data_IF_647773634464
#
_entry.id   IF_647773634464
#
_cell.length_a   1.000
_cell.length_b   1.000
_cell.length_c   1.000
_cell.angle_alpha   90.00
_cell.angle_beta   90.00
_cell.angle_gamma   90.00
#
_symmetry.space_group_name_H-M   'P 1'
#
loop_
_entity.id
_entity.type
_entity.pdbx_description
1 polymer ?
#
# COMPACT_ATOMS: atom_id res chain seq x y z
N UNK A 1 0.27 0.39 -30.53
CA UNK A 1 1.05 -0.08 -29.58
C UNK A 1 1.82 0.26 -28.53
N UNK A 2 2.77 0.96 -28.09
CA UNK A 2 3.06 2.09 -27.70
C UNK A 2 2.23 2.77 -26.74
N UNK A 3 0.86 3.36 -27.45
CA UNK A 3 0.29 4.12 -26.52
C UNK A 3 -0.70 3.15 -25.51
N UNK A 4 -0.80 1.80 -25.33
CA UNK A 4 -1.67 1.21 -24.96
C UNK A 4 -1.07 0.75 -23.44
N UNK A 5 0.15 0.60 -24.25
CA UNK A 5 1.43 0.39 -22.82
C UNK A 5 1.54 1.26 -22.03
N UNK A 6 1.77 2.64 -22.53
CA UNK A 6 1.62 3.94 -21.31
C UNK A 6 0.27 4.23 -21.12
N UNK A 7 -0.92 3.79 -21.05
CA UNK A 7 -2.24 3.63 -20.53
C UNK A 7 -2.48 3.08 -19.58
N UNK A 8 -1.71 1.72 -19.45
CA UNK A 8 -1.71 0.63 -18.67
C UNK A 8 -1.15 0.97 -17.43
N UNK A 9 0.41 1.38 -17.49
CA UNK A 9 1.16 1.63 -17.07
C UNK A 9 1.21 2.78 -16.15
N UNK A 10 0.06 4.29 -16.70
CA UNK A 10 -0.53 5.44 -15.89
C UNK A 10 -1.86 5.08 -15.27
N UNK A 11 -2.70 4.12 -15.66
CA UNK A 11 -3.74 4.33 -14.50
C UNK A 11 -2.90 3.11 -13.46
N UNK A 12 -2.33 2.07 -14.32
CA UNK A 12 -1.41 1.65 -12.24
C UNK A 12 -0.57 2.42 -11.51
N UNK A 13 -0.13 3.04 -11.98
CA UNK A 13 0.65 4.81 -11.11
C UNK A 13 -0.49 5.39 -10.33
N UNK A 14 -1.48 5.80 -10.73
CA UNK A 14 -2.20 6.71 -10.31
C UNK A 14 -3.18 6.01 -9.50
N UNK A 15 -3.39 4.75 -9.47
CA UNK A 15 -4.15 4.30 -8.69
C UNK A 15 -3.01 3.37 -7.06
N UNK A 16 -1.61 3.26 -7.68
CA UNK A 16 -0.67 2.79 -6.62
C UNK A 16 -0.63 3.87 -5.99
N UNK A 17 -0.05 5.09 -6.70
CA UNK A 17 0.02 6.40 -5.71
C UNK A 17 -0.96 6.90 -5.17
N UNK A 18 -2.37 7.04 -5.37
CA UNK A 18 -3.73 7.44 -4.51
C UNK A 18 -3.42 6.42 -3.66
N UNK A 19 -3.18 5.11 -3.14
CA UNK A 19 -2.87 3.73 -2.42
C UNK A 19 -2.18 4.10 -1.41
N UNK A 20 -0.69 4.56 -1.81
CA UNK A 20 0.51 4.86 -1.11
C UNK A 20 0.40 6.03 -0.41
N UNK A 21 -0.75 7.10 -0.61
CA UNK A 21 -0.98 8.18 0.37
C UNK A 21 -1.80 7.93 1.38
N UNK A 22 -3.43 6.82 1.20
CA UNK A 22 -4.00 6.88 2.15
C UNK A 22 -3.13 6.31 3.04
N UNK A 23 -2.72 5.32 2.46
CA UNK A 23 -1.66 4.07 3.12
C UNK A 23 -1.01 5.07 4.32
N UNK A 24 -0.20 6.05 3.93
CA UNK A 24 0.53 7.03 5.00
C UNK A 24 -0.31 7.66 5.63
N UNK A 25 -1.22 8.42 5.17
CA UNK A 25 -2.38 9.44 5.88
C UNK A 25 -3.02 8.44 6.84
N UNK A 26 -3.44 7.48 7.06
CA UNK A 26 -3.49 6.01 7.77
C UNK A 26 -2.30 6.03 8.95
N UNK A 27 -1.60 5.75 8.46
CA UNK A 27 -0.27 5.82 9.56
C UNK A 27 -0.04 6.79 10.15
N UNK A 28 -0.23 8.01 9.10
CA UNK A 28 0.12 9.42 10.20
C UNK A 28 -1.20 9.47 11.35
N UNK A 29 -2.60 8.81 10.88
CA UNK A 29 -3.94 9.41 11.97
C UNK A 29 -3.39 8.12 13.16
N UNK A 30 -2.93 7.05 12.61
CA UNK A 30 -3.12 6.05 14.01
C UNK A 30 -1.98 5.37 14.40
N UNK A 31 -0.76 6.42 14.92
CA UNK A 31 0.34 6.30 15.72
C UNK A 31 0.26 4.90 16.46
N UNK A 32 -0.43 4.44 16.91
CA UNK A 32 -0.75 2.61 17.86
C UNK A 32 -0.29 2.11 16.76
N UNK A 33 -1.08 1.95 14.98
CA UNK A 33 -0.51 0.93 14.17
C UNK A 33 0.08 1.13 13.49
N UNK A 34 0.82 2.50 13.57
CA UNK A 34 2.62 2.65 12.98
C UNK A 34 3.39 1.98 14.07
N UNK A 35 3.01 1.71 15.28
CA UNK A 35 3.80 1.48 16.23
C UNK A 35 4.29 0.05 15.79
N UNK A 36 3.19 -0.44 15.75
CA UNK A 36 2.66 -1.96 15.57
C UNK A 36 3.08 -2.93 14.61
N UNK A 37 2.97 -2.19 13.17
CA UNK A 37 3.42 -2.55 12.47
C UNK A 37 5.32 -2.34 12.25
N UNK A 38 5.78 -1.22 13.17
CA UNK A 38 7.13 -1.25 13.12
C UNK A 38 7.27 -2.28 13.99
N UNK A 39 7.03 -2.79 15.18
CA UNK A 39 7.64 -3.82 15.96
C UNK A 39 7.20 -5.21 14.77
N UNK A 40 6.67 -5.39 14.32
CA UNK A 40 6.07 -6.59 13.55
C UNK A 40 7.77 -6.61 12.86
N UNK A 41 7.66 -5.76 11.98
CA UNK A 41 8.73 -5.44 10.68
C UNK A 41 10.27 -5.58 11.31
N UNK A 42 10.41 -5.34 12.55
CA UNK A 42 11.72 -4.94 13.26
C UNK A 42 11.64 -6.30 14.21
N UNK A 43 10.57 -7.09 13.95
CA UNK A 43 10.50 -8.85 14.89
C UNK A 43 10.89 -9.38 13.67
N UNK A 44 10.21 -9.47 12.29
CA UNK A 44 10.68 -10.29 11.46
C UNK A 44 12.15 -10.26 10.55
N UNK A 45 12.38 -9.38 10.21
CA UNK A 45 14.03 -8.53 9.36
C UNK A 45 14.68 -8.49 10.49
N UNK A 46 14.37 -7.99 11.62
CA UNK A 46 15.66 -7.34 12.25
C UNK A 46 16.05 -5.20 11.95
N UNK A 47 16.58 -4.90 13.13
CA UNK A 47 16.56 -3.15 12.94
C UNK A 47 17.33 -3.21 11.66
N UNK A 48 18.52 -3.87 10.98
CA UNK A 48 19.02 -3.80 9.74
C UNK A 48 19.13 -4.78 8.76
N UNK A 49 18.02 -5.57 8.72
CA UNK A 49 18.10 -6.60 7.68
C UNK A 49 17.46 -5.96 6.35
N UNK A 50 18.12 -6.68 5.39
CA UNK A 50 16.82 -6.25 3.75
C UNK A 50 15.74 -6.83 3.63
N UNK A 51 15.04 -6.30 3.71
CA UNK A 51 13.64 -6.40 3.38
C UNK A 51 13.63 -7.42 2.27
N UNK A 52 13.45 -9.16 2.19
CA UNK A 52 13.00 -10.22 1.14
C UNK A 52 11.62 -10.46 1.04
N UNK A 53 11.22 -10.71 -0.09
CA UNK A 53 9.98 -10.98 -0.52
C UNK A 53 9.13 -12.61 0.37
N UNK A 54 10.19 -12.86 0.78
CA UNK A 54 10.24 -14.20 1.55
C UNK A 54 9.51 -13.64 2.96
N UNK A 55 10.09 -12.35 3.28
CA UNK A 55 9.59 -11.72 4.87
C UNK A 55 8.62 -10.99 4.94
N UNK A 56 7.93 -10.62 3.14
CA UNK A 56 6.53 -10.13 3.62
C UNK A 56 5.26 -10.83 3.89
N UNK A 57 5.65 -11.89 2.91
CA UNK A 57 4.75 -13.14 3.55
C UNK A 57 4.57 -13.36 5.12
N UNK A 58 5.76 -13.15 5.83
CA UNK A 58 5.50 -13.47 7.40
C UNK A 58 5.10 -12.29 7.90
N UNK A 59 4.57 -10.92 7.46
CA UNK A 59 4.16 -9.72 8.24
C UNK A 59 2.57 -10.01 7.93
N UNK A 60 2.07 -10.71 8.22
CA UNK A 60 0.81 -10.75 8.45
C UNK A 60 -0.28 -9.43 8.99
N UNK A 61 0.04 -8.89 9.50
CA UNK A 61 -0.71 -7.77 9.80
C UNK A 61 -0.28 -5.83 9.01
N UNK A 62 1.04 -6.28 8.31
CA UNK A 62 1.15 -5.27 7.04
C UNK A 62 0.24 -5.76 5.87
N UNK A 63 0.29 -7.12 5.46
CA UNK A 63 -0.94 -7.37 4.33
C UNK A 63 -2.56 -7.10 4.50
N UNK A 64 -2.52 -6.96 6.15
CA UNK A 64 -3.86 -6.61 7.00
C UNK A 64 -4.36 -5.44 6.91
N UNK A 65 -3.32 -4.28 7.05
CA UNK A 65 -3.20 -2.71 6.88
C UNK A 65 -3.56 -2.69 5.16
N UNK A 66 -2.68 -2.75 4.31
CA UNK A 66 -2.57 -3.06 3.11
C UNK A 66 -4.14 -3.03 2.82
N UNK A 67 -4.57 -4.48 2.70
CA UNK A 67 -6.04 -5.32 2.27
C UNK A 67 -7.12 -3.58 3.05
N UNK A 68 -6.95 -3.35 4.14
CA UNK A 68 -7.79 -2.59 4.88
C UNK A 68 -8.14 -0.86 3.91
N UNK A 69 -6.50 -0.92 3.83
CA UNK A 69 -6.52 0.47 3.49
C UNK A 69 -7.21 0.65 1.63
N UNK A 70 -6.78 -0.52 0.90
CA UNK A 70 -7.67 -0.51 -0.73
C UNK A 70 -8.99 -0.37 0.12
N UNK A 71 -9.58 -0.78 0.49
CA UNK A 71 -11.01 -1.35 0.78
C UNK A 71 -11.35 -0.12 1.48
N UNK A 72 -11.09 0.80 2.35
CA UNK A 72 -11.15 2.20 3.30
C UNK A 72 -11.01 3.24 1.86
N UNK A 73 -9.95 2.99 1.48
CA UNK A 73 -10.16 3.96 0.33
C UNK A 73 -11.25 3.73 -0.64
N UNK A 74 -11.97 4.94 -1.02
CA UNK A 74 -13.29 4.45 -2.01
C UNK A 74 -12.90 4.48 -2.98
N UNK A 75 -12.64 2.96 -3.12
CA UNK A 75 -12.12 2.35 -4.62
C UNK A 75 -12.73 3.76 -5.84
N UNK A 76 -11.54 4.31 -5.92
CA UNK A 76 -11.77 5.67 -7.03
C UNK A 76 -13.28 6.00 -7.12
N UNK A 77 -13.66 6.77 -6.90
CA UNK A 77 -14.79 7.95 -8.04
C UNK A 77 -14.27 8.05 -9.36
N UNK A 78 -13.21 7.64 -9.46
CA UNK A 78 -12.74 8.29 -11.18
C UNK A 78 -13.31 7.31 -12.34
N UNK A 79 -13.57 6.66 -11.64
CA UNK A 79 -14.48 5.38 -13.55
C UNK A 79 -15.27 6.00 -13.71
N UNK A 80 -16.13 7.01 -13.17
CA UNK A 80 -17.85 7.33 -13.67
C UNK A 80 -17.97 8.63 -14.12
N UNK A 81 -16.75 9.60 -14.35
CA UNK A 81 -17.16 10.69 -14.78
C UNK A 81 -16.40 10.77 -16.73
N UNK A 82 -16.00 10.07 -17.07
CA UNK A 82 -15.66 10.00 -18.18
C UNK A 82 -16.33 8.70 -18.81
N UNK A 83 -17.74 9.18 -18.59
CA UNK A 83 -19.09 8.78 -20.54
C UNK A 83 -19.50 9.31 -20.81
#
# INVERSE_FOLDING_TARGET
MVTLCSEAINAGTDTSATALEWALLHLVQDQEIQEKLYKEIVGCVGKSGVIAESDVEKMPYLGAIVKRDVQKTPTQPFSALTC
#
